data_IF_848510587133
#
_entry.id   IF_848510587133
#
_cell.length_a   1.000
_cell.length_b   1.000
_cell.length_c   1.000
_cell.angle_alpha   90.00
_cell.angle_beta   90.00
_cell.angle_gamma   90.00
#
_symmetry.space_group_name_H-M   'P 1'
#
loop_
_entity.id
_entity.type
_entity.pdbx_description
1 polymer ?
#
# COMPACT_ATOMS: atom_id res chain seq x y z
N UNK A 1 -24.21 -30.60 -24.93
CA UNK A 1 -23.74 -28.93 -25.04
C UNK A 1 -23.60 -28.18 -23.58
N UNK A 2 -22.68 -27.28 -23.35
CA UNK A 2 -22.33 -26.79 -22.83
C UNK A 2 -22.44 -25.49 -22.44
N UNK A 3 -23.48 -24.98 -21.78
CA UNK A 3 -24.17 -23.70 -21.39
C UNK A 3 -22.91 -22.68 -21.07
N UNK A 4 -23.08 -21.89 -21.83
CA UNK A 4 -22.22 -21.07 -21.33
C UNK A 4 -23.46 -19.71 -20.95
N UNK A 5 -23.05 -19.16 -19.22
CA UNK A 5 -23.75 -17.90 -18.52
C UNK A 5 -22.70 -17.03 -17.95
N UNK A 6 -22.63 -15.84 -18.84
CA UNK A 6 -21.81 -14.44 -18.70
C UNK A 6 -20.90 -14.52 -19.82
N UNK A 7 -20.10 -13.00 -20.07
CA UNK A 7 -19.05 -13.86 -21.40
C UNK A 7 -17.53 -13.29 -20.52
N UNK A 8 -16.81 -14.80 -19.53
CA UNK A 8 -15.65 -14.40 -18.85
C UNK A 8 -14.50 -13.91 -20.18
N UNK A 9 -14.81 -14.38 -21.41
CA UNK A 9 -13.63 -13.97 -21.85
C UNK A 9 -13.40 -12.06 -22.24
N UNK A 10 -14.83 -10.87 -21.83
CA UNK A 10 -14.18 -9.68 -22.06
C UNK A 10 -13.94 -9.43 -20.59
N UNK A 11 -14.18 -10.18 -19.15
CA UNK A 11 -13.65 -9.76 -17.97
C UNK A 11 -12.09 -9.64 -17.53
N UNK A 12 -11.53 -10.77 -18.28
CA UNK A 12 -10.39 -11.43 -18.25
C UNK A 12 -9.50 -10.69 -19.63
N UNK A 13 -9.99 -10.35 -20.44
CA UNK A 13 -9.45 -9.33 -21.24
C UNK A 13 -8.78 -8.20 -20.84
N UNK A 14 -9.42 -7.63 -19.95
CA UNK A 14 -9.24 -6.12 -19.15
C UNK A 14 -8.09 -6.19 -18.10
N UNK A 15 -8.34 -7.77 -17.54
CA UNK A 15 -7.71 -7.47 -16.59
C UNK A 15 -6.43 -8.16 -17.10
N UNK A 16 -6.01 -8.40 -17.96
CA UNK A 16 -4.75 -8.86 -18.50
C UNK A 16 -3.98 -7.29 -19.17
N UNK A 17 -5.11 -6.75 -19.51
CA UNK A 17 -4.72 -5.29 -19.77
C UNK A 17 -3.97 -4.29 -18.43
N UNK A 18 -4.81 -4.79 -17.85
CA UNK A 18 -4.38 -3.97 -16.74
C UNK A 18 -2.97 -4.74 -16.27
N UNK A 19 -2.70 -5.93 -16.20
CA UNK A 19 -1.82 -6.60 -15.45
C UNK A 19 -0.57 -6.18 -16.06
N UNK A 20 -0.70 -5.86 -17.65
CA UNK A 20 0.23 -5.60 -18.66
C UNK A 20 0.62 -3.97 -18.70
N UNK A 21 0.07 -3.12 -18.09
CA UNK A 21 0.69 -1.79 -17.26
C UNK A 21 1.36 -1.87 -16.16
N UNK A 22 1.19 -2.75 -15.17
CA UNK A 22 2.06 -3.02 -14.15
C UNK A 22 3.26 -3.14 -13.99
N UNK A 23 4.18 -2.10 -13.76
CA UNK A 23 5.41 -2.13 -13.34
C UNK A 23 5.78 -2.71 -11.93
N UNK A 24 6.71 -4.13 -12.17
CA UNK A 24 7.61 -4.73 -11.02
C UNK A 24 8.96 -3.68 -11.09
N UNK A 25 9.64 -2.97 -10.21
CA UNK A 25 10.06 -2.96 -9.56
C UNK A 25 10.96 -3.69 -8.58
N UNK A 26 12.12 -4.41 -8.80
CA UNK A 26 12.76 -5.21 -8.04
C UNK A 26 14.17 -4.59 -7.47
N UNK A 27 14.02 -3.36 -7.49
CA UNK A 27 14.89 -2.97 -5.91
C UNK A 27 14.88 -3.24 -4.62
N UNK A 28 15.43 -3.89 -4.14
CA UNK A 28 15.09 -4.39 -2.74
C UNK A 28 14.91 -3.05 -1.65
N UNK A 29 13.90 -2.97 -1.02
CA UNK A 29 13.90 -1.75 -0.11
C UNK A 29 14.43 -2.74 1.31
N UNK A 30 15.68 -2.44 2.03
CA UNK A 30 15.91 -3.47 3.11
C UNK A 30 14.97 -3.14 4.37
N UNK A 31 14.19 -2.20 4.58
CA UNK A 31 13.17 -2.16 5.32
C UNK A 31 12.12 -1.37 5.04
N UNK A 32 11.13 -1.02 5.80
CA UNK A 32 9.73 0.04 5.78
C UNK A 32 10.35 1.49 6.00
N UNK A 33 11.17 1.66 6.73
CA UNK A 33 12.00 3.25 6.36
C UNK A 33 12.20 3.24 5.55
N UNK A 34 12.76 2.26 4.50
CA UNK A 34 13.77 2.98 3.60
C UNK A 34 13.06 3.63 2.53
N UNK A 35 11.65 2.39 2.33
CA UNK A 35 10.72 3.47 1.61
C UNK A 35 10.16 4.23 1.85
N UNK A 36 9.51 4.41 3.02
CA UNK A 36 9.01 5.91 3.82
C UNK A 36 9.84 7.25 3.66
N UNK A 37 11.25 6.84 3.78
CA UNK A 37 12.11 8.14 3.42
C UNK A 37 12.52 8.27 2.49
N UNK A 38 12.25 7.80 1.38
CA UNK A 38 12.20 7.87 -0.38
C UNK A 38 11.05 8.84 -0.53
N UNK A 39 10.20 8.19 -0.08
CA UNK A 39 8.65 8.97 -0.11
C UNK A 39 8.25 10.40 0.50
N UNK A 40 9.29 10.81 1.53
CA UNK A 40 9.35 11.80 2.24
C UNK A 40 10.23 12.53 1.30
N UNK A 41 11.28 12.38 0.73
CA UNK A 41 12.20 12.97 -0.20
C UNK A 41 11.61 13.13 -1.50
N UNK A 42 10.08 12.61 -2.35
CA UNK A 42 9.60 12.88 -3.14
C UNK A 42 8.81 14.12 -3.00
N UNK A 43 8.13 14.44 -1.89
CA UNK A 43 7.39 14.92 -1.32
C UNK A 43 8.34 16.82 -1.37
N UNK A 44 7.24 17.74 -2.30
CA UNK A 44 7.60 18.89 -2.49
C UNK A 44 7.29 20.13 -1.21
N UNK A 45 7.87 21.50 -1.42
CA UNK A 45 7.62 22.38 -0.20
C UNK A 45 5.78 22.65 -0.48
N UNK A 46 5.46 22.61 -2.09
CA UNK A 46 4.42 23.39 -2.50
C UNK A 46 3.46 22.49 -2.53
N UNK A 47 3.38 20.64 -2.32
CA UNK A 47 2.49 19.87 -2.50
C UNK A 47 1.50 19.99 -0.99
N UNK A 48 0.13 19.16 -1.28
CA UNK A 48 -1.09 19.28 -0.54
C UNK A 48 -0.66 17.66 0.14
N UNK A 49 -0.66 17.34 1.45
CA UNK A 49 0.00 15.98 1.28
C UNK A 49 -1.42 15.46 1.87
N UNK A 50 -2.12 14.46 2.23
CA UNK A 50 -2.67 13.25 3.22
C UNK A 50 -1.94 12.46 3.95
N UNK A 51 -1.97 12.13 4.93
CA UNK A 51 -1.23 11.05 5.44
C UNK A 51 -2.31 10.27 6.08
N UNK A 52 -2.86 9.15 5.99
CA UNK A 52 -3.71 8.33 6.40
C UNK A 52 -3.00 7.31 7.47
N UNK A 53 -3.81 7.10 8.38
CA UNK A 53 -3.63 6.06 9.33
C UNK A 53 -2.03 6.10 10.43
N UNK A 54 -2.60 5.41 11.63
CA UNK A 54 -1.90 5.89 12.83
C UNK A 54 0.02 5.01 12.75
N UNK A 55 0.33 4.13 11.44
CA UNK A 55 1.40 2.93 11.48
C UNK A 55 2.55 3.93 12.19
N UNK A 56 2.91 4.99 11.76
CA UNK A 56 4.14 5.78 12.27
C UNK A 56 3.25 7.02 12.76
N UNK A 57 2.69 7.45 13.97
CA UNK A 57 2.55 8.52 14.61
C UNK A 57 3.25 9.82 14.58
N UNK A 58 4.22 9.53 14.39
CA UNK A 58 5.37 10.93 13.63
C UNK A 58 5.39 11.26 12.68
N UNK A 59 5.21 10.67 11.16
CA UNK A 59 5.24 10.35 10.06
C UNK A 59 4.88 12.06 9.63
N UNK A 60 4.01 12.25 9.85
CA UNK A 60 2.81 13.69 9.20
C UNK A 60 3.65 14.79 9.59
N UNK A 61 4.56 14.89 10.98
CA UNK A 61 5.24 15.76 11.84
C UNK A 61 6.61 16.06 11.09
N UNK A 62 7.09 15.18 9.94
CA UNK A 62 8.50 14.99 9.00
C UNK A 62 7.94 15.45 7.74
N UNK A 63 7.08 15.72 7.29
CA UNK A 63 6.51 16.06 5.96
C UNK A 63 7.06 17.85 5.72
N UNK A 64 7.58 18.08 5.31
CA UNK A 64 7.49 19.15 4.20
C UNK A 64 7.25 19.75 3.42
N UNK A 65 5.67 20.40 3.51
CA UNK A 65 4.68 20.88 1.93
C UNK A 65 3.98 22.08 2.57
N UNK A 66 3.06 22.22 1.18
CA UNK A 66 2.76 23.26 1.95
C UNK A 66 1.17 23.14 2.74
N UNK A 67 0.54 22.15 2.93
CA UNK A 67 -0.43 21.79 3.10
C UNK A 67 -0.14 20.20 4.12
N UNK A 68 -0.09 19.99 5.03
CA UNK A 68 -0.17 18.27 5.41
C UNK A 68 -1.45 18.06 6.70
N UNK A 69 -2.24 17.08 6.38
CA UNK A 69 -3.44 17.05 7.09
C UNK A 69 -3.00 15.26 7.24
N UNK A 70 -4.06 14.81 8.51
CA UNK A 70 -4.30 13.64 8.55
C UNK A 70 -5.02 13.18 8.59
N UNK A 71 -5.59 11.67 8.48
CA UNK A 71 -6.87 11.41 8.52
C UNK A 71 -6.78 9.45 9.29
N UNK A 72 -7.99 9.31 9.98
CA UNK A 72 -7.99 7.97 10.40
C UNK A 72 -9.46 8.13 10.78
N UNK A 73 -9.84 6.40 11.07
CA UNK A 73 -11.32 6.66 11.59
C UNK A 73 -11.37 6.44 12.87
N UNK A 74 -10.38 6.19 13.80
CA UNK A 74 -10.26 6.44 14.94
C UNK A 74 -10.17 7.94 15.67
N UNK A 75 -10.57 8.07 16.83
CA UNK A 75 -10.18 9.68 17.33
C UNK A 75 -9.20 9.15 18.18
N UNK A 76 -7.67 10.03 18.33
CA UNK A 76 -7.38 9.52 19.23
C UNK A 76 -6.88 11.25 20.37
N UNK A 77 -7.71 12.30 20.05
CA UNK A 77 -7.78 13.24 20.71
C UNK A 77 -7.17 14.85 19.33
N UNK A 78 -5.62 14.23 19.85
CA UNK A 78 -4.85 15.26 19.48
C UNK A 78 -4.64 15.08 17.55
N UNK A 79 -5.42 13.96 17.05
CA UNK A 79 -4.69 13.19 16.04
C UNK A 79 -6.13 12.49 15.47
N UNK A 80 -6.59 12.26 14.57
CA UNK A 80 -6.31 12.92 13.17
C UNK A 80 -7.09 14.16 12.81
N UNK A 81 -6.29 15.03 12.25
CA UNK A 81 -7.03 16.53 11.50
C UNK A 81 -8.04 16.10 11.35
N UNK A 82 -8.16 14.94 10.89
CA UNK A 82 -9.95 14.34 10.01
C UNK A 82 -10.39 12.98 10.50
N UNK A 83 -11.49 13.01 11.37
CA UNK A 83 -11.60 11.39 11.39
C UNK A 83 -12.91 11.39 10.40
N UNK A 84 -12.47 10.56 9.36
CA UNK A 84 -12.87 9.38 8.19
C UNK A 84 -12.77 8.11 8.01
N UNK A 85 -13.84 7.52 7.66
CA UNK A 85 -14.05 6.14 6.78
C UNK A 85 -13.59 6.45 5.83
N UNK A 86 -12.43 5.94 5.12
CA UNK A 86 -12.02 6.01 3.62
C UNK A 86 -12.82 5.20 2.87
N UNK A 87 -14.05 4.56 2.89
CA UNK A 87 -15.08 3.36 2.36
C UNK A 87 -16.56 4.40 2.90
N UNK A 88 -16.07 5.35 3.25
CA UNK A 88 -17.85 6.13 3.42
C UNK A 88 -18.46 6.69 1.55
N UNK A 89 -19.50 6.64 1.61
CA UNK A 89 -20.15 7.76 0.24
C UNK A 89 -19.64 8.81 0.59
N UNK A 90 -19.61 9.59 1.81
CA UNK A 90 -19.67 10.80 1.87
C UNK A 90 -18.10 11.19 2.19
N UNK A 91 -17.66 11.92 1.13
CA UNK A 91 -15.57 12.34 1.32
C UNK A 91 -16.08 14.11 0.99
N UNK A 92 -17.26 14.71 0.93
CA UNK A 92 -17.08 15.88 0.92
C UNK A 92 -16.27 17.09 1.44
N UNK A 93 -15.46 17.72 0.58
CA UNK A 93 -15.05 18.71 0.86
C UNK A 93 -13.06 18.00 0.29
N UNK A 94 -13.21 16.55 0.47
CA UNK A 94 -11.70 15.80 0.40
C UNK A 94 -11.56 15.76 -1.02
N UNK A 95 -12.64 16.20 -2.04
CA UNK A 95 -11.92 15.61 -3.79
C UNK A 95 -11.03 16.67 -3.89
N UNK A 96 -10.13 16.58 -4.95
CA UNK A 96 -9.53 16.89 -5.74
C UNK A 96 -8.35 17.92 -4.99
N UNK A 97 -8.24 17.09 -3.43
CA UNK A 97 -7.44 18.49 -2.45
C UNK A 97 -6.02 17.96 -2.25
N UNK A 98 -5.18 17.07 -2.82
CA UNK A 98 -3.79 16.47 -2.48
C UNK A 98 -3.38 16.35 -3.91
N UNK A 99 -2.07 16.28 -3.32
CA UNK A 99 -1.22 16.50 -4.72
C UNK A 99 -0.22 15.08 -4.45
N UNK A 100 -0.31 14.68 -2.86
CA UNK A 100 0.45 13.14 -2.31
C UNK A 100 -0.91 12.50 -1.84
N UNK A 101 -1.10 11.21 -1.59
CA UNK A 101 -1.62 10.53 -0.31
C UNK A 101 -0.73 9.64 -0.08
N UNK A 102 -0.67 9.65 1.34
CA UNK A 102 0.24 8.43 2.07
C UNK A 102 -0.35 7.29 2.75
N UNK A 103 -0.87 6.26 2.51
CA UNK A 103 -1.54 4.69 2.46
C UNK A 103 -1.03 3.41 3.02
N UNK A 104 -0.27 3.51 4.06
CA UNK A 104 0.81 2.46 4.47
C UNK A 104 0.07 1.65 5.46
N UNK A 105 -0.21 0.64 5.13
CA UNK A 105 -0.90 -0.75 5.86
C UNK A 105 -1.99 -0.23 6.22
N UNK A 106 -2.92 -0.03 5.61
CA UNK A 106 -4.64 0.48 5.37
C UNK A 106 -5.37 -0.22 4.81
N UNK A 107 -4.81 -0.91 3.73
CA UNK A 107 -6.16 -1.28 2.87
C UNK A 107 -6.41 -2.99 3.51
N UNK A 108 -5.43 -3.46 3.73
CA UNK A 108 -5.76 -4.83 4.57
C UNK A 108 -6.43 -4.17 5.96
N UNK A 109 -6.74 -3.70 6.15
CA UNK A 109 -7.76 -3.04 7.42
C UNK A 109 -9.50 -2.51 7.23
N UNK A 110 -9.59 -2.28 5.71
CA UNK A 110 -10.98 -1.83 5.64
C UNK A 110 -11.77 -2.38 4.78
N UNK A 111 -13.12 -2.63 4.82
CA UNK A 111 -13.87 -3.68 4.76
C UNK A 111 -13.89 -3.64 3.16
N UNK A 112 -13.63 -2.61 2.57
CA UNK A 112 -14.06 -2.55 1.04
C UNK A 112 -13.17 -1.64 0.76
N UNK A 113 -12.06 -2.21 0.09
CA UNK A 113 -10.78 -1.60 -0.12
C UNK A 113 -11.18 -0.90 -2.01
N UNK A 114 -12.00 -1.38 -2.56
CA UNK A 114 -12.17 -1.00 -3.95
C UNK A 114 -12.78 -0.02 -3.96
N UNK A 115 -14.01 0.58 -2.74
CA UNK A 115 -14.52 1.82 -2.19
C UNK A 115 -13.71 3.02 -1.65
N UNK A 116 -12.68 2.25 -0.90
CA UNK A 116 -11.15 3.11 -0.38
C UNK A 116 -10.19 3.60 -1.75
N UNK A 117 -9.90 3.11 -2.20
CA UNK A 117 -9.17 3.03 -3.21
C UNK A 117 -9.49 3.99 -4.41
N UNK A 118 -11.38 3.86 -4.78
CA UNK A 118 -11.86 4.93 -5.33
C UNK A 118 -11.76 6.28 -4.77
N UNK A 119 -12.42 6.12 -3.41
CA UNK A 119 -12.49 7.31 -2.94
C UNK A 119 -10.70 8.32 -2.80
N UNK A 120 -10.05 7.23 -2.52
CA UNK A 120 -8.29 8.27 -2.76
C UNK A 120 -8.13 8.47 -3.32
N UNK A 121 -8.78 7.62 -5.03
CA UNK A 121 -8.56 8.39 -6.23
C UNK A 121 -9.30 9.71 -6.53
N UNK A 122 -10.26 10.13 -6.04
CA UNK A 122 -11.21 11.34 -5.73
C UNK A 122 -10.51 12.36 -5.03
N UNK A 123 -9.73 12.17 -4.08
CA UNK A 123 -9.08 12.75 -3.21
C UNK A 123 -7.78 13.39 -3.32
N UNK A 124 -7.24 12.59 -4.57
CA UNK A 124 -6.10 13.18 -5.28
C UNK A 124 -6.39 14.13 -6.74
N UNK A 125 -5.35 15.12 -6.18
CA UNK A 125 -5.94 16.01 -8.15
C UNK A 125 -5.31 15.40 -9.02
N UNK A 126 -4.95 15.91 -10.60
CA UNK A 126 -5.25 15.18 -11.68
C UNK A 126 -3.21 15.01 -11.42
N UNK A 127 -3.21 13.92 -12.33
CA UNK A 127 -1.62 13.51 -11.75
C UNK A 127 -1.27 13.34 -10.24
N UNK A 128 -1.54 13.43 -9.51
CA UNK A 128 -1.43 13.31 -8.26
C UNK A 128 -0.86 11.44 -7.90
N UNK A 129 -0.32 11.22 -6.73
CA UNK A 129 0.43 10.13 -6.26
C UNK A 129 0.05 10.11 -5.47
N UNK A 130 -0.64 8.52 -4.84
CA UNK A 130 -0.61 7.51 -3.89
C UNK A 130 0.19 6.36 -3.20
N UNK A 131 1.26 6.64 -2.61
CA UNK A 131 2.19 5.89 -2.20
C UNK A 131 1.66 5.16 -0.57
N UNK A 132 1.78 3.78 -0.64
CA UNK A 132 1.18 2.98 0.04
C UNK A 132 2.05 1.64 0.35
N UNK A 133 1.80 0.76 1.15
CA UNK A 133 2.18 -0.44 1.44
C UNK A 133 1.49 -1.22 1.58
N UNK A 134 0.87 -2.60 1.31
CA UNK A 134 0.21 -3.57 1.88
C UNK A 134 0.89 -5.37 1.95
N UNK A 135 0.28 -5.86 3.29
CA UNK A 135 0.70 -7.13 3.05
C UNK A 135 0.04 -8.33 2.38
N UNK A 136 1.44 -9.65 1.66
CA UNK A 136 0.50 -10.22 1.28
C UNK A 136 1.21 -11.76 1.87
N UNK A 137 1.99 -12.30 2.12
CA UNK A 137 2.50 -13.05 3.24
C UNK A 137 2.53 -12.74 4.24
N UNK A 138 1.85 -12.66 5.00
CA UNK A 138 1.92 -11.86 6.43
C UNK A 138 1.07 -12.59 7.52
N UNK A 139 1.05 -12.60 8.73
CA UNK A 139 0.94 -13.03 9.90
C UNK A 139 -0.59 -11.88 9.98
N UNK A 140 -1.74 -12.59 10.96
CA UNK A 140 -3.04 -11.52 11.50
C UNK A 140 -2.18 -10.53 12.27
N UNK A 141 -2.79 -9.32 12.25
CA UNK A 141 -1.89 -8.10 13.00
C UNK A 141 -3.25 -7.03 13.02
N UNK A 142 -4.39 -6.96 13.75
CA UNK A 142 -5.44 -6.20 13.82
C UNK A 142 -5.12 -6.31 15.55
N UNK A 143 -5.18 -5.26 16.09
CA UNK A 143 -4.80 -4.53 17.15
C UNK A 143 -6.65 -4.81 17.51
N UNK A 144 -6.91 -5.10 19.19
CA UNK A 144 -7.74 -5.36 19.76
C UNK A 144 -8.90 -4.42 19.99
N UNK A 145 -8.66 -3.24 20.19
CA UNK A 145 -9.63 -1.75 20.59
C UNK A 145 -9.12 -0.97 19.51
N UNK A 146 -9.00 -1.01 18.16
CA UNK A 146 -9.21 -0.36 16.95
C UNK A 146 -10.73 -0.51 16.57
N UNK A 147 -10.83 0.33 16.03
CA UNK A 147 -12.48 0.03 14.71
C UNK A 147 -11.98 -0.67 13.45
N UNK A 148 -10.86 -0.90 13.52
CA UNK A 148 -10.89 -1.91 11.91
C UNK A 148 -10.45 -3.42 12.82
N UNK A 149 -10.25 -4.54 11.76
CA UNK A 149 -9.73 -6.24 11.10
C UNK A 149 -8.75 -5.90 10.40
N UNK A 150 -8.39 -7.07 9.98
CA UNK A 150 -7.70 -7.04 9.52
C UNK A 150 -7.49 -8.31 7.96
N UNK A 151 -8.65 -7.84 7.24
CA UNK A 151 -9.67 -8.51 6.36
C UNK A 151 -8.72 -9.23 5.16
N UNK A 152 -8.11 -8.67 4.58
CA UNK A 152 -7.12 -8.81 3.25
C UNK A 152 -6.15 -9.01 3.55
N UNK A 153 -5.10 -9.61 2.48
CA UNK A 153 -4.16 -10.09 1.73
C UNK A 153 -3.82 -9.93 0.07
N UNK A 154 -2.94 -8.82 -0.75
CA UNK A 154 -2.79 -8.57 -1.67
C UNK A 154 -1.89 -9.23 -2.30
N UNK A 155 -2.08 -9.86 -3.26
CA UNK A 155 -1.30 -10.46 -4.35
C UNK A 155 -1.00 -9.27 -5.27
N UNK A 156 0.29 -9.28 -6.10
CA UNK A 156 0.18 -8.27 -7.34
C UNK A 156 -0.89 -7.82 -8.57
N UNK A 157 -1.70 -9.30 -9.06
CA UNK A 157 -2.99 -9.27 -9.60
C UNK A 157 -4.00 -8.41 -9.21
N UNK A 158 -4.17 -8.30 -7.51
CA UNK A 158 -5.61 -8.14 -6.90
C UNK A 158 -4.45 -6.41 -7.10
N UNK A 159 -3.85 -5.99 -6.80
CA UNK A 159 -3.24 -4.63 -6.72
C UNK A 159 -3.54 -3.68 -8.15
N UNK A 160 -2.82 -4.80 -9.37
CA UNK A 160 -3.28 -4.52 -10.50
C UNK A 160 -4.82 -4.28 -10.72
N UNK A 161 -5.57 -5.25 -10.22
CA UNK A 161 -7.54 -5.03 -10.46
C UNK A 161 -7.74 -3.62 -9.75
N UNK A 162 -7.12 -3.19 -8.23
CA UNK A 162 -7.45 -2.66 -7.66
C UNK A 162 -6.98 -1.40 -8.44
N UNK A 163 -5.62 -0.83 -8.54
CA UNK A 163 -5.49 0.58 -9.04
C UNK A 163 -5.89 0.49 -10.77
N UNK A 164 -6.34 -0.35 -10.89
CA UNK A 164 -6.88 -0.24 -12.64
C UNK A 164 -7.13 0.80 -13.27
N UNK A 165 -7.86 2.02 -12.61
CA UNK A 165 -8.18 3.16 -13.33
C UNK A 165 -7.23 4.39 -12.88
N UNK A 166 -6.04 3.81 -12.57
CA UNK A 166 -4.86 5.10 -12.41
C UNK A 166 -3.98 4.72 -13.77
N UNK A 167 -3.26 5.95 -13.96
CA UNK A 167 -2.41 6.06 -15.40
C UNK A 167 -1.31 5.12 -14.92
N UNK A 168 -0.58 4.92 -14.47
CA UNK A 168 -0.12 3.89 -13.88
C UNK A 168 0.34 3.39 -12.47
N UNK A 169 1.21 1.94 -12.15
CA UNK A 169 1.15 1.17 -11.30
C UNK A 169 2.79 0.88 -11.24
N UNK A 170 3.62 1.03 -9.81
CA UNK A 170 4.94 0.26 -9.68
C UNK A 170 4.42 -0.23 -8.15
N UNK A 171 4.87 -1.40 -8.51
CA UNK A 171 5.42 -2.11 -7.33
C UNK A 171 6.57 -2.37 -6.76
N UNK A 172 7.02 -2.41 -5.47
CA UNK A 172 8.09 -2.94 -4.67
C UNK A 172 7.85 -4.31 -4.02
N UNK A 173 8.04 -5.43 -4.24
CA UNK A 173 8.09 -6.35 -3.57
C UNK A 173 8.77 -6.39 -2.07
N UNK A 174 8.51 -6.57 -0.80
CA UNK A 174 9.22 -6.55 0.35
C UNK A 174 9.20 -7.82 0.94
N UNK A 175 10.77 -8.20 0.86
CA UNK A 175 10.91 -9.32 1.22
C UNK A 175 11.54 -10.17 0.09
N UNK A 176 11.68 -10.90 -0.12
CA UNK A 176 11.24 -12.84 -0.92
C UNK A 176 11.55 -13.76 -0.35
N UNK A 177 11.54 -14.96 -1.07
CA UNK A 177 11.20 -16.54 -1.15
C UNK A 177 11.73 -16.91 0.28
N UNK A 178 12.95 -16.43 0.66
CA UNK A 178 13.82 -17.05 1.63
C UNK A 178 13.34 -15.92 2.99
N UNK A 179 13.55 -15.18 2.58
CA UNK A 179 13.33 -13.58 3.92
C UNK A 179 11.99 -14.06 4.63
N UNK A 180 11.11 -14.01 3.43
CA UNK A 180 9.65 -13.68 3.76
C UNK A 180 9.21 -15.44 4.88
N UNK A 181 9.26 -16.39 4.73
CA UNK A 181 8.97 -17.75 5.76
C UNK A 181 10.29 -17.44 7.28
N UNK A 182 11.30 -16.97 7.03
CA UNK A 182 12.14 -16.43 7.75
C UNK A 182 11.50 -15.87 8.77
N UNK A 183 11.02 -14.36 8.22
CA UNK A 183 10.30 -13.40 9.20
C UNK A 183 9.08 -13.99 10.11
N UNK A 184 8.00 -14.54 9.18
CA UNK A 184 6.88 -15.32 9.68
C UNK A 184 7.25 -16.23 11.42
N UNK A 185 8.18 -16.74 10.68
CA UNK A 185 8.54 -17.55 11.84
C UNK A 185 9.21 -17.10 13.07
N UNK A 186 10.00 -15.95 12.57
CA UNK A 186 10.89 -15.60 13.83
C UNK A 186 10.92 -14.04 14.24
N UNK A 187 9.70 -13.34 13.96
CA UNK A 187 9.27 -12.48 13.81
C UNK A 187 9.96 -11.15 14.95
N UNK A 188 9.84 -11.15 15.93
CA UNK A 188 10.59 -10.51 16.71
C UNK A 188 12.01 -10.38 16.48
N UNK A 189 13.02 -11.87 16.64
CA UNK A 189 14.19 -11.88 16.29
C UNK A 189 14.85 -11.00 15.14
N UNK A 190 13.68 -11.31 14.08
CA UNK A 190 13.95 -10.68 12.57
C UNK A 190 14.23 -9.39 12.28
N UNK A 191 13.35 -8.72 12.80
CA UNK A 191 13.02 -7.16 13.36
C UNK A 191 14.30 -7.13 14.16
N UNK A 192 14.54 -7.22 15.13
CA UNK A 192 15.78 -6.85 15.77
C UNK A 192 17.36 -7.21 15.40
N UNK A 193 17.76 -8.80 14.65
CA UNK A 193 19.03 -8.99 14.49
C UNK A 193 19.07 -8.78 13.02
N UNK A 194 18.02 -8.91 12.13
CA UNK A 194 18.48 -9.29 10.48
C UNK A 194 18.26 -8.35 9.81
N UNK A 195 16.79 -7.27 9.95
CA UNK A 195 16.58 -6.14 9.58
C UNK A 195 17.61 -5.05 9.75
N UNK A 196 18.59 -4.81 10.25
CA UNK A 196 19.55 -4.06 10.26
C UNK A 196 20.56 -4.57 10.07
N UNK A 197 20.77 -5.88 9.01
CA UNK A 197 21.49 -6.03 8.01
C UNK A 197 21.27 -6.68 6.65
N UNK A 198 21.96 -6.41 5.80
CA UNK A 198 21.33 -7.32 4.61
C UNK A 198 21.46 -7.89 3.82
N UNK A 199 21.31 -9.47 4.99
CA UNK A 199 21.40 -10.78 5.04
C UNK A 199 20.29 -10.92 4.52
N UNK A 200 19.12 -10.67 4.74
CA UNK A 200 17.65 -10.63 4.04
C UNK A 200 17.75 -10.29 2.35
N UNK A 201 18.44 -9.11 2.15
CA UNK A 201 19.05 -9.32 0.56
C UNK A 201 19.13 -9.83 -0.19
N UNK A 202 20.00 -10.14 0.83
CA UNK A 202 21.56 -11.34 0.39
C UNK A 202 20.50 -12.75 -0.03
N UNK A 203 20.17 -13.35 0.99
CA UNK A 203 19.28 -14.55 0.69
C UNK A 203 18.34 -14.25 -0.42
N UNK A 204 17.82 -13.43 -0.49
CA UNK A 204 16.49 -13.38 -1.43
C UNK A 204 17.27 -13.55 -2.94
N UNK A 205 18.41 -12.72 -3.16
CA UNK A 205 19.35 -12.76 -4.14
C UNK A 205 19.93 -13.99 -4.75
N UNK A 206 19.88 -14.99 -3.90
CA UNK A 206 19.91 -16.42 -3.95
C UNK A 206 18.78 -17.20 -5.06
N UNK A 207 17.39 -16.43 -5.43
CA UNK A 207 16.74 -16.74 -5.73
C UNK A 207 16.07 -16.11 -6.83
N UNK A 208 16.02 -16.53 -8.44
CA UNK A 208 15.35 -15.74 -9.42
C UNK A 208 13.76 -14.71 -8.67
N UNK A 209 13.95 -13.68 -9.22
CA UNK A 209 13.09 -12.22 -8.41
C UNK A 209 11.64 -12.86 -9.06
N UNK A 210 11.09 -13.51 -10.04
CA UNK A 210 9.79 -14.15 -10.55
C UNK A 210 9.88 -15.14 -9.55
N UNK A 211 10.25 -16.00 -8.66
CA UNK A 211 10.18 -16.91 -7.41
C UNK A 211 10.07 -16.27 -5.93
N UNK A 212 10.72 -14.98 -6.13
CA UNK A 212 10.70 -13.84 -5.00
C UNK A 212 9.39 -13.00 -4.99
N UNK A 213 8.66 -12.84 -6.32
CA UNK A 213 7.71 -12.03 -6.50
C UNK A 213 6.25 -12.91 -6.20
N UNK A 214 6.36 -14.21 -6.10
CA UNK A 214 5.18 -15.09 -6.01
C UNK A 214 5.53 -15.36 -4.52
N UNK A 215 6.34 -15.11 -3.78
CA UNK A 215 6.29 -15.56 -1.67
C UNK A 215 7.25 -14.19 -1.75
N UNK A 216 6.57 -13.17 -1.95
CA UNK A 216 7.29 -12.09 -0.95
C UNK A 216 6.35 -11.67 0.25
N UNK A 217 6.74 -10.88 1.35
CA UNK A 217 5.73 -10.50 2.27
C UNK A 217 4.56 -9.53 2.07
N UNK A 218 4.97 -8.97 1.26
CA UNK A 218 4.00 -7.60 1.12
C UNK A 218 4.71 -6.48 -0.39
N UNK A 219 4.43 -5.61 -0.78
CA UNK A 219 3.89 -4.91 -1.45
C UNK A 219 4.10 -3.49 -1.42
N UNK A 220 5.66 -2.80 -1.40
CA UNK A 220 5.27 -1.08 -1.22
C UNK A 220 4.52 -1.01 -2.60
N UNK A 221 4.07 0.32 -2.82
CA UNK A 221 3.54 0.89 -4.06
C UNK A 221 3.50 2.15 -4.21
N UNK A 222 3.06 2.71 -5.71
CA UNK A 222 3.70 4.03 -5.83
C UNK A 222 2.52 4.31 -7.50
N UNK A 223 1.10 5.17 -7.60
CA UNK A 223 0.22 4.81 -7.85
C UNK A 223 0.08 5.92 -8.75
N UNK A 224 -0.09 6.54 -9.58
CA UNK A 224 -0.18 7.83 -10.47
C UNK A 224 -2.14 7.65 -10.86
N UNK A 225 -2.45 9.32 -10.33
CA UNK A 225 -3.56 9.45 -10.69
C UNK A 225 -4.02 9.65 -12.54
#
# INVERSE_FOLDING_TARGET
MKKIIGNPSKTNNDLIETIKKLKINYFYIKNQKDFRDQVLKEIKPEDDVLDIGMAMRDRHKKIKANLVETLDVNDFGDYPDIICDICSEEINGLEMKYDKIICIAILEHVYDPFKAVKNLRKMLKDDGILYGYVPYLYHYHAPKDLKFQDYFRFSKDALAYLFKNFKSIELFPVRGRISTPLNILFADQWKKYIEKTNINIFLDKLVSDEKNLKQCSGFNFIVKK
#
